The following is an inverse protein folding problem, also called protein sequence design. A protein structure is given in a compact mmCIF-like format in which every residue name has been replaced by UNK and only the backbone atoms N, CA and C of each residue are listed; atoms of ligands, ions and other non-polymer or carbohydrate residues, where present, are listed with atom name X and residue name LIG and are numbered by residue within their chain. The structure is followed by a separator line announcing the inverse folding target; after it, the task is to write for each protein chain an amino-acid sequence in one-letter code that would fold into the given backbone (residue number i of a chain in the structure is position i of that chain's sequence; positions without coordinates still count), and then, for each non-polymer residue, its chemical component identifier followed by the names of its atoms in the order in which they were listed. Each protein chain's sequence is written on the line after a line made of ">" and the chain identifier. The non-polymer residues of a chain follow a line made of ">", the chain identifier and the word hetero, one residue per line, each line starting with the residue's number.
data_IF_521304984907
#
_entry.id   IF_521304984907
#
_cell.length_a   1.000
_cell.length_b   1.000
_cell.length_c   1.000
_cell.angle_alpha   90.00
_cell.angle_beta   90.00
_cell.angle_gamma   90.00
#
_symmetry.space_group_name_H-M   'P 1'
#
loop_
_entity.id
_entity.type
_entity.pdbx_description
1 polymer ?
#
# COMPACT_ATOMS: atom_id res chain seq x y z
N UNK A 1 13.37 36.83 -29.09
CA UNK A 1 13.29 36.19 -28.52
C UNK A 1 12.83 35.69 -28.15
N UNK A 2 12.74 35.86 -28.64
CA UNK A 2 12.43 34.79 -28.21
C UNK A 2 12.73 34.29 -27.13
N UNK A 3 12.00 33.69 -26.47
CA UNK A 3 12.31 33.45 -26.01
C UNK A 3 11.89 32.25 -25.36
N UNK A 4 11.58 31.67 -24.64
CA UNK A 4 11.78 31.00 -24.76
C UNK A 4 11.03 29.97 -23.95
N UNK A 5 11.05 29.83 -23.63
CA UNK A 5 10.05 29.23 -23.08
C UNK A 5 9.97 28.03 -22.66
N UNK A 6 10.23 27.76 -22.07
CA UNK A 6 10.23 26.67 -21.32
C UNK A 6 9.37 25.76 -21.32
N UNK A 7 9.57 25.22 -21.04
CA UNK A 7 8.25 24.36 -21.00
C UNK A 7 8.67 23.58 -19.90
N UNK A 8 8.19 23.75 -19.27
CA UNK A 8 8.24 23.16 -18.18
C UNK A 8 7.79 22.18 -17.82
N UNK A 9 7.87 20.96 -18.21
CA UNK A 9 7.48 20.22 -17.97
C UNK A 9 7.09 19.95 -16.63
N UNK A 10 6.44 19.31 -16.28
CA UNK A 10 6.54 19.14 -14.59
C UNK A 10 5.84 17.77 -14.68
N UNK A 11 6.75 17.37 -14.40
CA UNK A 11 7.17 15.75 -14.21
C UNK A 11 6.32 15.66 -13.10
N UNK A 12 5.04 14.80 -13.22
CA UNK A 12 4.35 14.59 -12.07
C UNK A 12 4.77 13.20 -11.82
N UNK A 13 5.14 12.87 -10.44
CA UNK A 13 5.45 11.28 -10.46
C UNK A 13 4.06 11.01 -9.86
N UNK A 14 4.00 9.89 -10.38
CA UNK A 14 3.33 8.54 -10.57
C UNK A 14 2.93 7.99 -9.36
N UNK A 15 2.19 8.02 -8.56
CA UNK A 15 3.08 7.32 -7.28
C UNK A 15 2.42 6.20 -7.29
N UNK A 16 2.75 5.02 -8.00
CA UNK A 16 2.01 4.06 -8.12
C UNK A 16 1.32 3.41 -6.98
N UNK A 17 0.24 2.85 -6.40
CA UNK A 17 0.14 2.58 -5.33
C UNK A 17 -0.57 3.32 -4.44
N UNK A 18 -0.50 4.44 -4.39
CA UNK A 18 -0.22 5.55 -3.55
C UNK A 18 -1.98 5.86 -3.32
N UNK A 19 -3.10 4.90 -3.47
CA UNK A 19 -4.39 5.88 -3.91
C UNK A 19 -4.51 5.73 -2.24
N UNK A 20 -5.73 6.36 -2.26
CA UNK A 20 -6.40 6.79 -1.02
C UNK A 20 -8.11 6.81 -0.81
N UNK A 21 -8.50 6.55 -0.05
CA UNK A 21 -10.14 6.33 -0.06
C UNK A 21 -10.40 6.93 1.16
N UNK A 22 -11.77 6.99 1.39
CA UNK A 22 -12.79 7.93 2.14
C UNK A 22 -13.36 6.92 3.22
N UNK A 23 -13.22 6.84 4.35
CA UNK A 23 -14.07 6.50 5.29
C UNK A 23 -14.99 6.83 6.27
N UNK A 24 -15.87 7.34 6.16
CA UNK A 24 -16.59 8.28 6.91
C UNK A 24 -16.87 9.86 6.33
N UNK A 25 -15.89 10.36 7.34
CA UNK A 25 -15.43 11.90 7.11
C UNK A 25 -13.87 11.53 7.25
N UNK A 26 -13.54 10.96 7.32
CA UNK A 26 -12.15 10.43 7.36
C UNK A 26 -11.49 10.60 6.06
N UNK A 27 -9.96 10.50 5.44
CA UNK A 27 -9.76 10.29 4.20
C UNK A 27 -8.39 9.40 4.78
N UNK A 28 -8.33 7.95 4.19
CA UNK A 28 -7.32 6.90 4.71
C UNK A 28 -6.08 7.22 3.51
N UNK A 29 -5.27 6.94 4.38
CA UNK A 29 -3.80 6.84 3.21
C UNK A 29 -2.74 6.26 3.54
N UNK A 30 -2.02 5.96 2.67
CA UNK A 30 -0.65 4.69 2.81
C UNK A 30 0.64 5.15 4.05
N UNK A 31 0.43 7.00 3.88
CA UNK A 31 1.43 7.19 4.87
C UNK A 31 0.98 6.79 6.63
N UNK A 32 -0.09 6.68 6.99
CA UNK A 32 -0.54 6.49 7.98
C UNK A 32 -0.49 5.26 8.94
N UNK A 33 -0.51 5.44 9.93
CA UNK A 33 -0.43 4.26 10.53
C UNK A 33 -1.39 3.03 10.61
N UNK A 34 -0.94 1.73 10.83
CA UNK A 34 -2.25 0.99 11.07
C UNK A 34 -2.77 1.35 11.98
N UNK A 35 -2.51 1.77 12.83
CA UNK A 35 -3.55 2.16 14.51
C UNK A 35 -4.36 3.68 14.03
N UNK A 36 -3.92 4.14 12.95
CA UNK A 36 -4.78 5.08 12.97
C UNK A 36 -5.83 4.70 11.69
N UNK A 37 -5.20 4.27 10.68
CA UNK A 37 -6.24 3.42 10.15
C UNK A 37 -7.52 2.69 10.44
N UNK A 38 -7.35 1.75 11.84
CA UNK A 38 -8.42 1.30 12.64
C UNK A 38 -8.95 2.40 13.39
N UNK A 39 -8.48 3.57 13.80
CA UNK A 39 -9.44 4.25 14.22
C UNK A 39 -9.92 5.62 13.88
N UNK A 40 -9.54 5.19 12.36
CA UNK A 40 -10.54 6.04 11.68
C UNK A 40 -11.72 5.64 10.10
N UNK A 41 -11.12 4.22 10.40
CA UNK A 41 -11.72 3.20 9.20
C UNK A 41 -12.57 2.12 10.02
N UNK A 42 -12.14 1.89 11.14
CA UNK A 42 -12.55 0.54 11.48
C UNK A 42 -12.06 -1.00 11.65
N UNK A 43 -12.41 -1.83 11.61
CA UNK A 43 -11.74 -2.92 11.12
C UNK A 43 -12.27 -3.53 10.01
N UNK A 44 -11.56 -3.93 8.77
CA UNK A 44 -12.22 -4.45 7.91
C UNK A 44 -12.60 -5.26 7.42
N UNK A 45 -13.71 -5.56 6.58
CA UNK A 45 -14.92 -6.72 6.16
C UNK A 45 -13.65 -7.62 6.30
N UNK A 46 -12.97 -7.58 5.55
CA UNK A 46 -11.73 -9.24 5.37
C UNK A 46 -10.95 -9.28 5.52
N UNK A 47 -9.97 -9.78 6.17
CA UNK A 47 -8.30 -9.63 6.27
C UNK A 47 -7.75 -10.80 6.19
N UNK A 48 -7.12 -11.12 5.39
CA UNK A 48 -6.03 -12.37 5.56
C UNK A 48 -4.53 -12.18 5.75
N UNK A 49 -3.98 -13.12 6.31
CA UNK A 49 -2.83 -12.68 6.88
C UNK A 49 -1.83 -14.53 6.12
N UNK A 50 -0.92 -13.64 5.39
CA UNK A 50 0.73 -14.77 4.76
C UNK A 50 1.40 -14.25 5.33
N UNK A 51 2.35 -15.06 5.42
CA UNK A 51 3.94 -15.29 5.91
C UNK A 51 4.72 -15.47 4.24
N UNK A 52 5.35 -14.87 3.92
CA UNK A 52 6.26 -15.28 3.08
C UNK A 52 7.87 -14.93 3.24
N UNK A 53 8.92 -15.93 2.88
CA UNK A 53 9.86 -16.41 3.17
C UNK A 53 10.70 -15.20 3.02
N UNK A 54 11.85 -13.82 3.07
CA UNK A 54 12.76 -13.88 2.32
C UNK A 54 13.52 -14.34 2.34
N UNK A 55 14.13 -14.49 1.03
CA UNK A 55 15.98 -15.52 0.85
C UNK A 55 16.32 -14.31 0.35
N UNK A 56 17.75 -14.32 0.75
CA UNK A 56 19.27 -13.28 0.18
C UNK A 56 19.95 -14.03 -0.13
N UNK A 57 21.24 -13.94 -0.65
CA UNK A 57 22.62 -13.75 -1.17
C UNK A 57 23.42 -14.87 0.14
N UNK A 58 24.04 -16.15 -0.02
CA UNK A 58 24.22 -16.52 0.92
C UNK A 58 25.84 -15.78 1.42
N UNK A 59 26.25 -15.59 2.42
CA UNK A 59 27.34 -15.03 2.53
C UNK A 59 28.56 -15.56 2.52
N UNK A 60 28.46 -17.10 2.05
CA UNK A 60 29.60 -17.90 1.22
C UNK A 60 29.46 -17.76 -0.27
N UNK A 61 28.76 -16.99 -0.90
CA UNK A 61 28.35 -16.75 -2.30
C UNK A 61 27.47 -17.62 -2.87
N UNK A 62 27.24 -18.91 -2.73
CA UNK A 62 26.70 -19.77 -3.18
C UNK A 62 24.84 -19.90 -3.10
N UNK A 63 24.62 -19.68 -3.59
CA UNK A 63 22.80 -19.69 -3.48
C UNK A 63 22.44 -18.77 -2.76
N UNK A 64 20.84 -18.99 -2.56
CA UNK A 64 20.41 -18.11 -1.95
C UNK A 64 19.60 -19.17 -0.29
N UNK A 65 19.32 -17.74 0.72
CA UNK A 65 19.31 -18.41 1.91
C UNK A 65 18.07 -17.76 2.57
N UNK A 66 17.16 -18.39 3.33
CA UNK A 66 16.12 -18.14 3.65
C UNK A 66 16.80 -16.87 4.78
N UNK A 67 16.35 -15.50 4.82
CA UNK A 67 16.70 -14.30 5.54
C UNK A 67 16.01 -13.79 6.37
N UNK A 68 14.19 -14.75 6.53
CA UNK A 68 13.30 -14.58 7.70
C UNK A 68 12.18 -14.20 6.81
N UNK A 69 11.10 -13.80 7.71
CA UNK A 69 9.72 -14.18 7.11
C UNK A 69 8.98 -12.55 7.28
N UNK A 70 8.12 -12.53 6.37
CA UNK A 70 7.36 -10.97 6.52
C UNK A 70 6.32 -11.12 6.72
N UNK A 71 5.47 -11.02 7.48
CA UNK A 71 4.29 -10.92 7.60
C UNK A 71 3.27 -9.69 6.62
N UNK A 72 2.76 -10.42 5.79
CA UNK A 72 1.88 -9.60 4.61
C UNK A 72 -0.04 -9.87 5.47
N UNK A 73 -0.43 -8.94 5.78
CA UNK A 73 -1.87 -8.77 5.60
C UNK A 73 -2.55 -8.01 4.29
N UNK A 74 -3.83 -8.30 4.17
CA UNK A 74 -4.48 -7.51 3.17
C UNK A 74 -5.92 -7.57 3.74
N UNK A 75 -6.29 -6.44 3.72
CA UNK A 75 -7.34 -5.94 4.12
C UNK A 75 -8.13 -5.27 3.29
N UNK A 76 -9.39 -6.14 3.41
CA UNK A 76 -10.41 -5.42 2.20
C UNK A 76 -11.32 -4.59 3.26
N UNK A 77 -11.66 -3.21 2.54
CA UNK A 77 -12.90 -2.57 2.72
C UNK A 77 -14.27 -2.56 1.85
N UNK A 78 -14.87 -3.33 1.95
CA UNK A 78 -15.99 -3.10 1.23
C UNK A 78 -16.71 -1.14 0.97
N UNK A 79 -16.96 -0.99 0.35
CA UNK A 79 -17.16 0.57 0.61
C UNK A 79 -19.16 0.77 0.07
N UNK A 80 -19.74 -0.64 -0.40
CA UNK A 80 -21.26 -0.77 -0.86
C UNK A 80 -20.90 -1.29 -2.28
N UNK A 81 -22.18 -1.15 -2.33
CA UNK A 81 -22.51 -1.66 -4.24
C UNK A 81 -22.06 -0.72 -5.09
N UNK A 82 -21.99 0.32 -5.08
CA UNK A 82 -21.63 1.66 -5.71
C UNK A 82 -20.30 2.20 -5.59
N UNK A 83 -19.63 1.57 -4.99
CA UNK A 83 -17.84 1.75 -4.68
C UNK A 83 -17.58 0.71 -5.16
N UNK A 84 -16.05 1.00 -5.78
CA UNK A 84 -15.07 -0.36 -5.65
C UNK A 84 -14.32 -0.59 -4.04
N UNK A 85 -14.61 -1.99 -3.73
CA UNK A 85 -13.78 -2.24 -2.54
C UNK A 85 -12.39 -1.33 -2.18
N UNK A 86 -11.96 -1.70 -1.54
CA UNK A 86 -10.62 -1.09 -1.25
C UNK A 86 -9.68 -2.29 -0.50
N UNK A 87 -8.82 -2.90 -1.00
CA UNK A 87 -7.83 -3.49 -0.66
C UNK A 87 -6.73 -2.44 0.06
N UNK A 88 -6.14 -3.21 1.04
CA UNK A 88 -4.98 -2.12 1.75
C UNK A 88 -3.84 -3.36 2.57
N UNK A 89 -2.84 -3.32 1.86
CA UNK A 89 -2.05 -4.32 1.90
C UNK A 89 -0.67 -3.71 3.08
N UNK A 90 -0.43 -4.95 3.70
CA UNK A 90 0.21 -4.20 5.06
C UNK A 90 1.04 -5.16 5.50
N UNK A 91 2.28 -4.51 5.16
CA UNK A 91 3.59 -5.52 5.60
C UNK A 91 4.28 -4.99 6.75
N UNK A 92 4.56 -6.22 7.67
CA UNK A 92 5.36 -5.85 9.17
C UNK A 92 4.51 -4.83 9.78
N UNK A 93 3.37 -4.56 9.62
CA UNK A 93 2.92 -3.81 10.90
C UNK A 93 2.70 -2.15 10.02
N UNK A 94 2.95 -1.96 8.72
CA UNK A 94 3.22 -1.05 8.18
C UNK A 94 2.33 -1.07 6.67
N UNK A 95 1.42 -0.03 6.45
CA UNK A 95 0.72 -0.11 5.01
C UNK A 95 1.90 0.26 4.15
N UNK A 96 1.66 -0.21 3.26
CA UNK A 96 2.52 -0.38 2.04
C UNK A 96 1.79 -0.07 0.37
N UNK A 97 0.39 -0.31 0.60
CA UNK A 97 -0.31 -0.03 -0.56
C UNK A 97 -1.80 -0.03 -0.25
N UNK A 98 -2.58 1.09 -0.80
CA UNK A 98 -3.81 0.84 -0.98
C UNK A 98 -4.42 1.03 -2.19
N UNK A 99 -4.97 0.03 -2.42
CA UNK A 99 -5.28 -0.04 -4.20
C UNK A 99 -7.25 -0.62 -3.92
N UNK A 100 -7.60 -0.39 -5.39
CA UNK A 100 -9.26 -0.35 -5.55
C UNK A 100 -9.40 -2.21 -6.06
N UNK A 101 -10.20 -2.26 -5.24
CA UNK A 101 -10.43 -4.24 -6.03
C UNK A 101 -10.92 -4.09 -7.10
N UNK A 102 -10.61 -4.87 -8.12
CA UNK A 102 -11.42 -5.32 -9.27
C UNK A 102 -12.92 -5.84 -9.15
#
# INVERSE_FOLDING_TARGET
>A
MRYVILAILAALPLAAGAETFRCGQSIASPDMSVDELLEKCGEPDTKTTEQVDVYGPNAQGAGRVKRGTVTTETWTYDRGPSSFAMVVTIEDGKIKSMERAK
#
